data_IF_341792540781
#
_entry.id   IF_341792540781
#
_cell.length_a   1.000
_cell.length_b   1.000
_cell.length_c   1.000
_cell.angle_alpha   90.00
_cell.angle_beta   90.00
_cell.angle_gamma   90.00
#
_symmetry.space_group_name_H-M   'P 1'
#
loop_
_entity.id
_entity.type
_entity.pdbx_description
1 polymer ?
#
# COMPACT_ATOMS: atom_id res chain seq x y z
N UNK A 1 22.20 8.78 -7.01
CA UNK A 1 22.10 6.93 -7.64
C UNK A 1 21.54 7.27 -8.92
N UNK A 2 22.06 6.30 -9.58
CA UNK A 2 21.25 6.02 -10.89
C UNK A 2 20.52 4.84 -11.15
N UNK A 3 19.87 4.60 -12.89
CA UNK A 3 18.93 3.54 -12.20
C UNK A 3 19.22 2.50 -12.17
N UNK A 4 20.52 2.05 -12.07
CA UNK A 4 20.64 0.43 -12.27
C UNK A 4 21.43 0.35 -10.53
N UNK A 5 21.70 1.15 -9.85
CA UNK A 5 21.75 1.41 -8.72
C UNK A 5 20.67 1.24 -7.58
N UNK A 6 19.92 2.20 -8.06
CA UNK A 6 18.59 2.21 -7.19
C UNK A 6 17.37 0.74 -7.60
N UNK A 7 17.66 0.19 -8.58
CA UNK A 7 17.05 -0.87 -9.30
C UNK A 7 17.40 -2.00 -8.60
N UNK A 8 19.28 -2.56 -8.21
CA UNK A 8 19.91 -3.44 -7.23
C UNK A 8 19.03 -3.46 -5.84
N UNK A 9 19.19 -1.70 -5.49
CA UNK A 9 18.48 -2.02 -4.19
C UNK A 9 16.95 -2.49 -3.70
N UNK A 10 15.74 -1.86 -4.51
CA UNK A 10 14.91 -2.61 -5.19
C UNK A 10 14.53 -4.06 -5.09
N UNK A 11 15.23 -4.63 -5.99
CA UNK A 11 15.58 -6.19 -6.36
C UNK A 11 15.97 -6.72 -5.28
N UNK A 12 16.51 -6.59 -4.30
CA UNK A 12 17.20 -7.52 -3.02
C UNK A 12 16.19 -7.87 -2.50
N UNK A 13 15.83 -8.90 -2.22
CA UNK A 13 15.03 -9.29 -0.92
C UNK A 13 13.45 -9.64 -1.58
N UNK A 14 13.42 -9.23 -3.15
CA UNK A 14 12.00 -9.37 -3.59
C UNK A 14 11.94 -10.44 -4.62
N UNK A 15 10.97 -11.36 -4.53
CA UNK A 15 10.54 -12.84 -5.26
C UNK A 15 10.46 -12.35 -6.43
N UNK A 16 9.83 -11.42 -7.06
CA UNK A 16 9.31 -11.10 -8.57
C UNK A 16 9.21 -9.36 -8.65
N UNK A 17 9.47 -9.33 -9.85
CA UNK A 17 9.36 -7.75 -10.33
C UNK A 17 8.28 -8.05 -11.97
N UNK A 18 7.21 -7.59 -11.04
CA UNK A 18 6.52 -7.98 -13.13
C UNK A 18 6.98 -6.64 -13.83
N UNK A 19 7.29 -7.30 -14.99
CA UNK A 19 8.10 -5.90 -15.87
C UNK A 19 9.21 -5.30 -15.19
N UNK A 20 10.46 -6.15 -15.16
CA UNK A 20 11.80 -4.83 -14.99
C UNK A 20 11.90 -3.76 -15.66
N UNK A 21 11.53 -4.15 -16.83
CA UNK A 21 11.79 -2.93 -17.70
C UNK A 21 10.99 -1.71 -17.60
N UNK A 22 10.04 -1.94 -17.62
CA UNK A 22 9.16 -0.88 -17.48
C UNK A 22 9.52 -0.27 -15.80
N UNK A 23 9.77 -0.88 -14.44
CA UNK A 23 10.33 -0.09 -13.67
C UNK A 23 11.56 0.38 -13.50
N UNK A 24 12.67 -0.18 -14.53
CA UNK A 24 13.63 0.64 -14.69
C UNK A 24 13.28 2.11 -15.27
N UNK A 25 12.41 1.75 -16.52
CA UNK A 25 12.00 2.94 -17.02
C UNK A 25 11.01 4.23 -16.38
N UNK A 26 10.57 3.87 -15.70
CA UNK A 26 9.90 4.55 -14.21
C UNK A 26 10.93 5.20 -13.41
N UNK A 27 11.77 4.65 -13.39
CA UNK A 27 13.08 4.65 -12.40
C UNK A 27 13.66 6.20 -13.32
N UNK A 28 13.68 5.94 -14.62
CA UNK A 28 14.83 7.26 -15.36
C UNK A 28 13.91 7.73 -15.93
N UNK A 29 12.95 8.31 -15.81
CA UNK A 29 11.88 9.27 -15.77
C UNK A 29 11.99 9.70 -14.57
N UNK A 30 11.41 9.25 -13.43
CA UNK A 30 11.80 10.12 -12.49
C UNK A 30 13.03 10.94 -11.73
N UNK A 31 14.07 10.38 -12.13
CA UNK A 31 14.79 10.92 -11.72
C UNK A 31 15.73 11.89 -12.98
N UNK A 32 15.41 11.78 -14.63
CA UNK A 32 15.37 13.18 -15.32
C UNK A 32 14.43 14.13 -15.16
N UNK A 33 13.07 14.20 -14.53
CA UNK A 33 11.90 14.56 -14.29
C UNK A 33 11.82 15.65 -12.68
N UNK A 34 12.69 14.68 -11.88
CA UNK A 34 12.81 14.98 -10.41
C UNK A 34 11.07 14.71 -9.28
N UNK A 35 10.07 14.14 -10.38
CA UNK A 35 9.19 13.73 -9.77
C UNK A 35 9.23 12.01 -8.93
N UNK A 36 8.86 12.57 -7.98
CA UNK A 36 9.25 10.81 -7.21
C UNK A 36 8.18 9.72 -7.98
N UNK A 37 8.23 8.41 -7.61
CA UNK A 37 7.46 7.32 -8.08
C UNK A 37 6.69 7.49 -6.56
N UNK A 38 5.21 7.11 -6.99
CA UNK A 38 4.05 6.86 -6.43
C UNK A 38 4.16 5.45 -5.82
N UNK A 39 4.81 4.76 -4.90
CA UNK A 39 4.78 3.26 -4.33
C UNK A 39 3.88 2.86 -3.71
N UNK A 40 2.78 1.90 -3.57
CA UNK A 40 1.26 2.25 -2.93
C UNK A 40 1.85 0.29 -2.66
N UNK A 41 1.39 0.50 -0.77
CA UNK A 41 1.07 -0.60 -0.24
C UNK A 41 0.07 -0.66 -0.07
N UNK A 42 -0.86 -1.89 0.22
CA UNK A 42 -2.31 -1.73 0.75
C UNK A 42 -2.25 -2.53 2.11
N UNK A 43 -2.96 -2.09 3.43
CA UNK A 43 -2.96 -2.96 4.66
C UNK A 43 -4.59 -3.20 4.96
N UNK A 44 -5.15 -4.51 4.73
CA UNK A 44 -6.25 -5.12 5.44
C UNK A 44 -6.54 -4.74 7.09
N UNK A 45 -7.16 -3.34 7.27
CA UNK A 45 -7.70 -3.29 8.70
C UNK A 45 -8.64 -4.27 9.87
N UNK A 46 -8.22 -5.55 9.52
CA UNK A 46 -8.95 -6.73 9.62
C UNK A 46 -8.49 -7.06 11.23
N UNK A 47 -7.02 -6.87 11.79
CA UNK A 47 -6.50 -7.27 12.77
C UNK A 47 -5.90 -5.68 13.54
N UNK A 48 -6.06 -5.79 14.72
CA UNK A 48 -5.37 -4.97 15.53
C UNK A 48 -3.86 -4.12 15.80
N UNK A 49 -2.95 -5.21 14.94
CA UNK A 49 -1.71 -4.98 15.00
C UNK A 49 -0.93 -5.75 13.87
N UNK A 50 -0.20 -5.15 13.27
CA UNK A 50 0.71 -6.06 12.14
C UNK A 50 1.73 -7.05 13.01
N UNK A 51 1.71 -8.09 12.54
CA UNK A 51 2.77 -9.10 12.82
C UNK A 51 3.92 -8.72 12.40
N UNK A 52 5.09 -9.40 12.65
CA UNK A 52 6.21 -9.25 12.03
C UNK A 52 6.66 -9.73 10.65
N UNK A 53 5.90 -10.60 10.35
CA UNK A 53 5.80 -10.69 8.65
C UNK A 53 5.83 -9.50 8.26
N UNK A 54 5.09 -8.35 8.41
CA UNK A 54 4.86 -7.12 7.52
C UNK A 54 6.16 -6.01 7.85
N UNK A 55 7.14 -6.64 8.20
CA UNK A 55 8.58 -5.46 8.58
C UNK A 55 9.56 -5.67 7.35
N UNK A 56 8.94 -7.27 6.57
CA UNK A 56 9.41 -7.73 4.61
C UNK A 56 9.51 -5.97 4.16
N UNK A 57 7.75 -6.10 4.42
CA UNK A 57 6.94 -5.33 2.91
C UNK A 57 7.70 -3.78 3.63
N UNK A 58 7.61 -3.74 4.83
CA UNK A 58 7.52 -2.13 5.65
C UNK A 58 9.58 -1.63 5.09
N UNK A 59 9.99 -2.28 5.40
CA UNK A 59 11.45 -2.38 5.02
C UNK A 59 11.62 -1.91 3.15
N UNK A 60 10.85 -2.74 2.18
CA UNK A 60 11.15 -2.33 1.36
C UNK A 60 10.48 -1.03 0.84
N UNK A 61 9.51 -0.49 1.66
CA UNK A 61 9.04 0.88 1.61
C UNK A 61 9.55 1.67 1.99
N UNK A 62 10.63 1.40 2.83
CA UNK A 62 11.75 1.89 3.50
C UNK A 62 12.44 2.61 2.88
N UNK A 63 12.78 1.58 1.80
CA UNK A 63 14.40 1.53 1.01
C UNK A 63 13.55 2.73 -0.21
N UNK A 64 12.49 2.67 -0.59
CA UNK A 64 11.84 3.46 -1.31
C UNK A 64 12.04 5.15 -0.95
N UNK A 65 11.52 4.96 0.36
CA UNK A 65 11.82 6.60 0.88
C UNK A 65 13.16 7.29 0.89
N UNK A 66 14.13 5.92 1.26
CA UNK A 66 15.94 6.59 1.46
C UNK A 66 16.02 7.01 -0.53
N UNK A 67 15.54 6.43 -1.28
CA UNK A 67 15.40 6.56 -3.08
C UNK A 67 15.08 7.97 -3.00
N UNK A 68 14.14 8.59 -2.23
CA UNK A 68 13.69 9.48 -2.43
C UNK A 68 11.78 9.38 -3.44
N UNK A 69 11.26 8.04 -3.09
CA UNK A 69 10.23 8.32 -3.68
C UNK A 69 9.06 8.34 -2.53
N UNK A 70 7.79 8.53 -3.10
CA UNK A 70 6.79 8.68 -2.10
C UNK A 70 6.16 7.16 -1.62
N UNK A 71 5.99 6.93 -0.60
CA UNK A 71 5.38 5.69 -0.52
C UNK A 71 4.01 6.18 0.26
N UNK A 72 2.73 5.59 -0.25
CA UNK A 72 1.53 5.40 -0.26
C UNK A 72 0.76 3.86 0.90
N UNK A 73 0.91 4.15 2.26
CA UNK A 73 0.06 3.54 3.06
C UNK A 73 -1.15 3.46 2.94
N UNK A 74 -1.78 2.57 1.98
CA UNK A 74 -3.00 1.99 1.58
C UNK A 74 -4.11 1.24 2.39
N UNK A 75 -4.93 2.08 3.38
CA UNK A 75 -5.97 1.21 4.47
C UNK A 75 -7.21 1.11 3.43
N UNK A 76 -7.46 -0.24 3.11
CA UNK A 76 -8.30 -0.80 2.95
C UNK A 76 -9.59 -0.77 3.68
N UNK A 77 -9.87 -0.01 4.09
CA UNK A 77 -10.94 0.13 5.29
C UNK A 77 -13.06 0.06 4.48
N UNK A 78 -13.16 0.47 3.33
CA UNK A 78 -14.45 0.01 2.34
C UNK A 78 -14.52 -1.27 2.44
N UNK A 79 -13.57 -2.52 1.81
CA UNK A 79 -13.61 -3.62 2.07
C UNK A 79 -14.09 -4.24 3.62
N UNK A 80 -13.11 -3.96 4.48
CA UNK A 80 -13.01 -4.20 6.05
C UNK A 80 -14.72 -3.91 6.58
N UNK A 81 -15.34 -2.85 6.21
CA UNK A 81 -16.65 -2.22 6.91
C UNK A 81 -17.52 -3.06 6.08
N UNK A 82 -17.46 -3.67 4.55
CA UNK A 82 -18.70 -4.48 3.83
C UNK A 82 -18.37 -6.06 4.88
N UNK A 83 -17.25 -6.82 4.72
CA UNK A 83 -16.97 -8.19 5.17
C UNK A 83 -16.53 -8.59 4.10
N UNK A 84 -16.00 -9.80 4.29
CA UNK A 84 -15.69 -11.50 3.26
C UNK A 84 -17.07 -12.17 3.09
N UNK A 85 -18.05 -12.58 2.46
CA UNK A 85 -19.25 -13.45 2.50
C UNK A 85 -18.32 -14.55 1.68
N UNK A 86 -17.39 -14.86 0.98
CA UNK A 86 -16.46 -16.12 0.21
C UNK A 86 -15.91 -16.92 0.95
N UNK A 87 -15.94 -17.96 1.98
CA UNK A 87 -16.02 -19.22 1.37
C UNK A 87 -14.73 -19.62 2.42
N UNK A 88 -14.47 -18.37 3.69
CA UNK A 88 -13.79 -19.57 4.97
C UNK A 88 -14.87 -19.87 5.63
N UNK A 89 -14.90 -20.32 6.73
CA UNK A 89 -15.96 -21.38 7.59
C UNK A 89 -16.39 -20.10 8.53
N UNK A 90 -15.75 -18.87 8.97
CA UNK A 90 -16.13 -18.30 9.88
C UNK A 90 -16.37 -16.62 8.70
N UNK A 91 -17.74 -16.24 8.21
CA UNK A 91 -17.91 -15.00 7.83
C UNK A 91 -16.91 -14.06 8.92
N UNK A 92 -16.21 -13.29 7.95
CA UNK A 92 -15.45 -12.35 7.96
C UNK A 92 -16.70 -10.80 9.02
N UNK A 93 -15.87 -10.78 10.14
CA UNK A 93 -16.88 -10.15 11.04
C UNK A 93 -16.24 -8.43 10.23
N UNK A 94 -17.40 -7.98 9.78
CA UNK A 94 -17.69 -6.00 9.52
C UNK A 94 -17.16 -5.28 10.21
N UNK A 95 -16.11 -4.78 10.07
CA UNK A 95 -15.84 -3.60 10.75
C UNK A 95 -16.47 -2.34 11.19
N UNK A 96 -17.08 -1.31 12.25
CA UNK A 96 -17.52 -0.15 12.21
C UNK A 96 -16.03 1.02 12.05
N UNK A 97 -16.33 2.51 11.48
CA UNK A 97 -15.77 2.90 10.87
C UNK A 97 -14.81 3.36 12.58
N UNK A 98 -15.28 3.49 13.58
CA UNK A 98 -14.58 3.56 14.75
C UNK A 98 -13.61 2.41 14.73
N UNK A 99 -13.74 1.00 14.75
CA UNK A 99 -12.75 -0.02 15.06
C UNK A 99 -11.86 0.18 14.12
N UNK A 100 -11.94 0.43 12.71
CA UNK A 100 -11.21 0.53 11.71
C UNK A 100 -10.16 2.41 11.93
N UNK A 101 -10.39 3.11 12.39
CA UNK A 101 -9.64 3.96 12.92
C UNK A 101 -9.00 3.95 13.81
N UNK A 102 -9.49 3.04 15.12
CA UNK A 102 -8.40 2.50 16.14
C UNK A 102 -7.37 1.44 15.67
N UNK A 103 -7.56 1.05 14.74
CA UNK A 103 -6.84 -0.18 14.00
C UNK A 103 -5.36 0.35 13.11
N UNK A 104 -5.93 1.45 12.76
CA UNK A 104 -5.73 2.37 11.68
C UNK A 104 -4.50 3.49 12.51
N UNK A 105 -4.55 3.58 14.06
CA UNK A 105 -3.80 4.70 14.87
C UNK A 105 -3.06 3.57 15.69
N UNK A 106 -2.95 2.43 15.93
CA UNK A 106 -2.04 1.15 16.11
C UNK A 106 -0.99 0.85 15.12
N UNK A 107 -1.73 0.73 13.32
CA UNK A 107 -1.21 0.17 12.78
C UNK A 107 -0.02 1.41 12.35
N UNK A 108 -0.41 2.86 12.42
CA UNK A 108 0.89 3.98 12.27
C UNK A 108 1.34 4.33 13.24
N UNK A 109 1.11 3.79 14.36
CA UNK A 109 2.77 3.79 15.73
C UNK A 109 3.24 2.60 15.47
N UNK A 110 3.18 1.75 14.73
CA UNK A 110 4.11 0.65 14.65
C UNK A 110 4.80 1.06 13.09
N UNK A 111 4.64 1.34 11.77
CA UNK A 111 4.75 1.68 10.81
C UNK A 111 5.90 2.44 10.89
N UNK A 112 5.41 4.03 11.77
CA UNK A 112 6.55 5.39 12.06
C UNK A 112 7.72 4.59 12.66
N UNK A 113 7.80 3.53 13.34
CA UNK A 113 9.02 2.82 13.61
C UNK A 113 10.29 3.03 12.84
N UNK A 114 9.62 2.14 11.26
CA UNK A 114 10.50 2.19 10.43
C UNK A 114 10.40 3.23 9.74
N UNK A 115 9.14 3.75 8.62
CA UNK A 115 8.53 4.70 7.71
C UNK A 115 8.88 6.02 8.36
N UNK A 116 9.62 6.80 7.51
CA UNK A 116 9.71 8.16 7.97
C UNK A 116 7.86 8.74 7.44
N UNK A 117 7.55 9.18 8.91
CA UNK A 117 6.29 10.33 8.63
C UNK A 117 6.17 10.75 7.88
N UNK A 118 7.49 12.40 7.69
CA UNK A 118 7.13 12.98 6.85
C UNK A 118 7.06 12.88 4.60
N UNK A 119 7.27 11.47 4.87
CA UNK A 119 7.47 10.62 3.57
C UNK A 119 6.45 9.77 3.30
N UNK A 120 5.72 9.46 4.14
CA UNK A 120 4.63 8.57 4.19
C UNK A 120 3.65 9.11 4.14
N UNK A 121 2.32 9.19 2.72
CA UNK A 121 1.42 9.67 2.57
C UNK A 121 0.20 7.98 2.81
N UNK A 122 -0.30 8.49 4.21
CA UNK A 122 -1.70 7.45 4.81
C UNK A 122 -3.02 8.05 3.46
N UNK A 123 -3.66 6.83 3.06
CA UNK A 123 -4.92 6.99 2.55
C UNK A 123 -5.67 5.67 2.76
N UNK A 124 -6.92 6.29 3.00
CA UNK A 124 -8.01 5.27 2.90
C UNK A 124 -9.26 4.98 1.94
N UNK A 125 -8.92 3.71 1.25
CA UNK A 125 -9.86 2.95 -0.42
C UNK A 125 -11.20 3.89 -0.01
N UNK A 126 -12.26 3.84 1.28
CA UNK A 126 -13.44 4.25 0.90
C UNK A 126 -13.42 5.94 0.84
N UNK A 127 -12.28 6.63 0.84
CA UNK A 127 -12.12 8.16 0.18
C UNK A 127 -13.02 7.95 -1.49
N UNK A 128 -12.26 7.01 -2.16
CA UNK A 128 -13.14 7.03 -3.31
C UNK A 128 -14.31 5.97 -3.78
N UNK A 129 -13.65 4.78 -2.99
CA UNK A 129 -14.99 4.01 -3.07
C UNK A 129 -16.29 4.66 -2.60
N UNK A 130 -16.60 4.98 -1.55
CA UNK A 130 -17.74 5.77 -0.87
C UNK A 130 -18.52 6.63 -1.99
N UNK A 131 -17.66 6.98 -3.14
CA UNK A 131 -18.21 7.87 -4.42
C UNK A 131 -18.59 7.01 -5.76
N UNK A 132 -18.34 5.85 -5.80
CA UNK A 132 -17.93 4.49 -6.61
C UNK A 132 -19.64 4.33 -7.13
N UNK A 133 -20.17 4.67 -7.65
CA UNK A 133 -21.24 4.15 -8.19
C UNK A 133 -21.81 2.27 -8.98
N UNK A 134 -23.20 2.47 -8.83
CA UNK A 134 -23.54 0.78 -9.34
C UNK A 134 -22.84 0.78 -10.93
N UNK A 135 -22.82 1.80 -11.24
CA UNK A 135 -22.73 2.03 -12.98
C UNK A 135 -21.41 1.96 -12.99
N UNK A 136 -20.32 2.39 -12.14
CA UNK A 136 -18.79 2.65 -12.33
C UNK A 136 -18.13 1.12 -11.89
N UNK A 137 -19.33 0.15 -11.09
CA UNK A 137 -18.61 -0.88 -10.47
C UNK A 137 -18.84 -2.36 -11.67
N UNK A 138 -20.13 -1.95 -12.29
CA UNK A 138 -20.16 -2.48 -13.95
C UNK A 138 -19.31 -2.30 -15.05
N UNK A 139 -19.08 -1.08 -15.07
CA UNK A 139 -17.95 -0.70 -16.16
C UNK A 139 -16.46 -1.24 -15.64
N UNK A 140 -16.05 -1.19 -14.78
CA UNK A 140 -14.96 -2.30 -13.92
C UNK A 140 -14.58 -3.15 -14.06
N UNK A 141 -15.94 -4.12 -13.86
CA UNK A 141 -15.98 -5.30 -13.97
C UNK A 141 -16.00 -5.96 -15.35
N UNK A 142 -16.74 -5.05 -16.18
CA UNK A 142 -16.54 -5.14 -17.58
C UNK A 142 -14.98 -5.23 -18.77
N UNK A 143 -14.09 -4.81 -17.70
CA UNK A 143 -12.79 -4.59 -18.49
C UNK A 143 -11.59 -5.76 -18.86
#
# INVERSE_FOLDING_TARGET
MSVQEQFQIIQRGVTEIIDEKDLKRRLEKSIKSGKPLRVKAGFDPTAPDLHLGHTVLLQKMKQFQDLGHEVVFLIGDFTGMIGDPTGKSETRKSLTREEVEVNAKTYLEQVYKILDKEKTVVMFNSEWMNKFTSTDMINLAAQ
#
